data_IF_907847376908
#
_entry.id   IF_907847376908
#
_cell.length_a   1.000
_cell.length_b   1.000
_cell.length_c   1.000
_cell.angle_alpha   90.00
_cell.angle_beta   90.00
_cell.angle_gamma   90.00
#
_symmetry.space_group_name_H-M   'P 1'
#
loop_
_entity.id
_entity.type
_entity.pdbx_description
1 polymer ?
#
# COMPACT_ATOMS: atom_id res chain seq x y z
N UNK A 1 7.06 -26.89 -18.62
CA UNK A 1 7.01 -26.12 -17.26
C UNK A 1 6.69 -26.39 -16.13
N UNK A 2 7.16 -26.29 -15.00
CA UNK A 2 6.46 -26.22 -13.50
C UNK A 2 5.16 -26.30 -13.57
N UNK A 3 4.75 -26.89 -12.58
CA UNK A 3 3.20 -26.61 -12.11
C UNK A 3 3.65 -25.26 -10.82
N UNK A 4 2.71 -23.95 -11.29
CA UNK A 4 2.52 -23.08 -9.71
C UNK A 4 2.42 -23.74 -8.60
N UNK A 5 3.72 -23.20 -7.58
CA UNK A 5 3.47 -23.92 -6.38
C UNK A 5 2.56 -23.78 -5.62
N UNK A 6 2.21 -24.60 -4.46
CA UNK A 6 0.94 -24.71 -3.93
C UNK A 6 0.45 -23.48 -2.99
N UNK A 7 1.75 -22.84 -2.10
CA UNK A 7 1.30 -22.18 -1.30
C UNK A 7 0.67 -20.38 -2.17
N UNK A 8 0.99 -20.30 -3.22
CA UNK A 8 0.72 -18.96 -4.87
C UNK A 8 -0.98 -19.84 -5.00
N UNK A 9 -1.01 -21.03 -5.40
CA UNK A 9 -2.50 -21.31 -5.67
C UNK A 9 -3.19 -21.09 -4.48
N UNK A 10 -3.07 -21.77 -3.56
CA UNK A 10 -3.86 -21.27 -2.04
C UNK A 10 -3.99 -20.19 -1.65
N UNK A 11 -3.22 -19.37 -2.20
CA UNK A 11 -3.56 -17.70 -1.83
C UNK A 11 -4.21 -17.32 -3.00
N UNK A 12 -3.84 -17.47 -3.89
CA UNK A 12 -5.21 -16.44 -5.45
C UNK A 12 -6.53 -17.39 -4.54
N UNK A 13 -7.01 -18.57 -4.20
CA UNK A 13 -8.14 -19.12 -3.85
C UNK A 13 -8.80 -18.14 -2.22
N UNK A 14 -7.64 -17.87 -1.44
CA UNK A 14 -8.29 -17.14 -0.42
C UNK A 14 -8.34 -15.56 -0.78
N UNK A 15 -7.28 -15.25 -1.42
CA UNK A 15 -8.12 -13.68 -1.83
C UNK A 15 -9.49 -13.71 -2.58
N UNK A 16 -9.68 -14.52 -3.53
CA UNK A 16 -10.99 -14.60 -4.12
C UNK A 16 -12.57 -14.96 -3.01
N UNK A 17 -11.77 -15.51 -2.37
CA UNK A 17 -12.60 -16.09 -0.67
C UNK A 17 -12.66 -14.94 0.10
N UNK A 18 -11.99 -13.88 0.31
CA UNK A 18 -11.32 -12.93 1.53
C UNK A 18 -12.04 -11.62 0.65
N UNK A 19 -12.21 -11.28 -0.49
CA UNK A 19 -12.88 -10.47 -1.30
C UNK A 19 -14.47 -11.03 -1.33
N UNK A 20 -15.12 -11.94 -1.28
CA UNK A 20 -16.15 -12.63 -1.39
C UNK A 20 -16.65 -12.23 -0.05
N UNK A 21 -15.75 -12.72 1.25
CA UNK A 21 -15.93 -12.49 2.21
C UNK A 21 -16.37 -10.85 2.93
N UNK A 22 -15.45 -9.99 2.87
CA UNK A 22 -15.51 -8.65 2.88
C UNK A 22 -16.28 -8.03 2.34
N UNK A 23 -16.68 -8.11 0.76
CA UNK A 23 -17.60 -7.11 -0.21
C UNK A 23 -18.85 -7.54 -0.51
N UNK A 24 -19.39 -8.95 0.54
CA UNK A 24 -20.64 -9.46 0.39
C UNK A 24 -21.51 -9.04 1.70
N UNK A 25 -22.97 -8.69 2.17
CA UNK A 25 -23.40 -8.50 3.45
C UNK A 25 -24.21 -9.96 3.28
N UNK A 26 -23.97 -11.10 2.59
CA UNK A 26 -24.42 -12.06 2.72
C UNK A 26 -23.78 -12.83 4.06
N UNK A 27 -23.49 -13.95 4.38
CA UNK A 27 -22.98 -14.59 5.26
C UNK A 27 -21.68 -15.19 4.83
N UNK A 28 -20.71 -14.91 5.33
CA UNK A 28 -19.50 -15.49 4.55
C UNK A 28 -19.37 -17.25 4.69
N UNK A 29 -18.99 -17.68 3.37
CA UNK A 29 -18.97 -19.11 3.11
C UNK A 29 -17.41 -19.51 4.22
N UNK A 30 -17.41 -21.09 3.90
CA UNK A 30 -16.19 -21.16 4.62
C UNK A 30 -15.26 -21.17 3.42
N UNK A 31 -13.65 -21.12 4.14
CA UNK A 31 -12.73 -20.81 3.69
C UNK A 31 -12.38 -22.14 3.27
N UNK A 32 -11.51 -21.99 1.67
CA UNK A 32 -10.88 -23.61 1.34
C UNK A 32 -9.96 -23.72 1.77
N UNK A 33 -10.09 -25.15 1.45
CA UNK A 33 -8.83 -25.38 2.20
C UNK A 33 -7.39 -25.66 1.71
N UNK A 34 -6.62 -25.07 1.86
CA UNK A 34 -5.36 -24.79 1.81
C UNK A 34 -4.51 -24.61 2.83
N UNK A 35 -3.02 -24.94 2.41
CA UNK A 35 -1.81 -25.24 3.58
C UNK A 35 -1.43 -24.35 4.20
N UNK A 36 -1.35 -24.02 5.61
CA UNK A 36 0.00 -23.29 6.25
C UNK A 36 0.87 -22.37 5.67
N UNK A 37 0.91 -23.10 4.96
CA UNK A 37 2.50 -21.96 3.45
C UNK A 37 1.22 -20.77 3.06
N UNK A 38 -0.01 -21.49 2.33
CA UNK A 38 -0.52 -20.20 1.61
C UNK A 38 -1.04 -19.66 2.36
N UNK A 39 -2.21 -20.02 3.75
CA UNK A 39 -2.38 -19.18 4.43
C UNK A 39 -1.28 -17.66 5.23
N UNK A 40 -0.28 -18.49 5.38
CA UNK A 40 0.94 -17.40 5.61
C UNK A 40 1.09 -16.13 4.57
N UNK A 41 1.30 -16.98 3.43
CA UNK A 41 1.87 -16.22 2.29
C UNK A 41 0.44 -15.04 1.77
N UNK A 42 -0.36 -15.86 1.67
CA UNK A 42 -1.99 -14.43 1.50
C UNK A 42 -1.93 -13.51 2.69
N UNK A 43 -1.83 -13.96 3.91
CA UNK A 43 -1.69 -13.00 5.14
C UNK A 43 -0.89 -12.03 5.49
N UNK A 44 0.16 -12.35 4.61
CA UNK A 44 1.58 -11.18 4.73
C UNK A 44 1.41 -10.17 3.80
N UNK A 45 0.46 -10.75 2.50
CA UNK A 45 1.19 -9.79 1.45
C UNK A 45 -0.50 -9.08 1.46
N UNK A 46 -1.73 -9.63 2.30
CA UNK A 46 -2.85 -8.62 1.84
C UNK A 46 -3.38 -7.96 3.60
N UNK A 47 -2.98 -8.55 4.34
CA UNK A 47 -2.62 -7.49 5.78
C UNK A 47 -3.89 -7.02 6.22
N UNK A 48 -5.13 -7.77 6.10
CA UNK A 48 -6.31 -8.30 6.06
C UNK A 48 -6.84 -9.10 7.10
N UNK A 49 -6.31 -9.78 8.16
CA UNK A 49 -6.44 -10.58 9.47
C UNK A 49 -7.40 -10.47 10.47
N UNK A 50 -7.03 -9.09 10.64
CA UNK A 50 -8.02 -8.40 11.67
C UNK A 50 -9.40 -8.28 11.18
N UNK A 51 -9.79 -7.60 10.44
CA UNK A 51 -10.92 -7.95 9.07
C UNK A 51 -12.11 -9.01 8.89
N UNK A 52 -10.75 -9.19 8.54
CA UNK A 52 -11.26 -11.36 7.81
C UNK A 52 -11.38 -11.78 9.19
N UNK A 53 -10.83 -11.82 10.51
CA UNK A 53 -11.49 -12.73 11.84
C UNK A 53 -12.74 -12.26 12.26
N UNK A 54 -12.79 -10.93 12.04
CA UNK A 54 -14.08 -10.32 12.58
C UNK A 54 -15.57 -10.84 11.68
N UNK A 55 -14.69 -10.39 10.30
CA UNK A 55 -16.22 -11.15 9.19
C UNK A 55 -16.05 -12.35 8.97
N UNK A 56 -15.82 -13.69 9.30
CA UNK A 56 -15.47 -14.70 8.71
C UNK A 56 -15.45 -15.40 10.26
N UNK A 57 -15.41 -14.66 11.73
CA UNK A 57 -16.43 -15.42 12.87
C UNK A 57 -15.74 -17.09 12.95
N UNK A 58 -16.57 -17.95 13.40
CA UNK A 58 -16.81 -19.17 13.92
C UNK A 58 -16.45 -19.94 12.29
N UNK A 59 -16.90 -19.46 11.45
CA UNK A 59 -16.27 -20.33 10.19
C UNK A 59 -14.75 -20.31 9.98
N UNK A 60 -13.97 -19.82 10.95
CA UNK A 60 -12.20 -20.39 10.49
C UNK A 60 -12.47 -21.58 11.38
N UNK A 61 -11.72 -22.71 10.90
CA UNK A 61 -11.50 -23.77 11.83
C UNK A 61 -9.86 -24.38 11.65
N UNK A 62 -8.98 -24.96 12.31
CA UNK A 62 -8.42 -25.69 11.99
C UNK A 62 -6.83 -24.35 11.69
N UNK A 63 -6.40 -25.02 10.26
CA UNK A 63 -5.38 -24.33 10.17
C UNK A 63 -5.72 -23.01 10.29
N UNK A 64 -6.62 -22.50 9.28
CA UNK A 64 -7.17 -21.35 9.44
C UNK A 64 -7.74 -20.38 10.45
N UNK A 65 -8.03 -21.26 11.80
CA UNK A 65 -8.19 -20.47 12.47
C UNK A 65 -6.82 -19.82 13.22
N UNK A 66 -5.75 -20.82 13.47
CA UNK A 66 -4.55 -20.68 13.95
C UNK A 66 -4.11 -19.47 13.11
N UNK A 67 -3.71 -19.72 12.05
CA UNK A 67 -2.76 -18.59 11.09
C UNK A 67 -3.79 -16.92 11.04
N UNK A 68 -5.02 -16.76 11.05
CA UNK A 68 -5.62 -16.01 11.11
C UNK A 68 -5.87 -15.36 12.72
N UNK A 69 -5.77 -15.88 13.47
CA UNK A 69 -5.55 -15.28 14.67
C UNK A 69 -4.22 -14.77 15.49
N UNK A 70 -3.31 -15.48 14.89
CA UNK A 70 -1.83 -15.06 14.80
C UNK A 70 -1.62 -13.81 13.91
N UNK A 71 -2.12 -13.71 12.46
CA UNK A 71 -1.47 -12.44 11.93
C UNK A 71 -2.75 -11.30 13.01
N UNK A 72 -4.09 -11.23 13.02
CA UNK A 72 -5.04 -10.19 13.80
C UNK A 72 -4.60 -10.01 15.18
N UNK A 73 -3.91 -10.56 15.80
CA UNK A 73 -3.22 -10.54 17.30
C UNK A 73 -2.41 -9.38 17.00
N UNK A 74 -1.41 -9.59 14.95
CA UNK A 74 0.09 -9.07 15.12
C UNK A 74 -0.54 -7.48 14.63
N UNK A 75 -1.79 -7.78 13.98
CA UNK A 75 -2.10 -6.74 13.63
C UNK A 75 -3.17 -5.45 14.49
N UNK A 76 -3.85 -5.78 15.48
CA UNK A 76 -4.32 -5.32 16.90
C UNK A 76 -3.02 -4.85 17.48
N UNK A 77 -1.90 -5.34 17.43
CA UNK A 77 -0.91 -4.61 18.73
C UNK A 77 -0.53 -3.06 17.46
N UNK A 78 -0.66 -3.58 16.10
CA UNK A 78 0.01 -2.73 15.51
C UNK A 78 -0.99 -1.33 15.48
N UNK A 79 -2.33 -1.45 15.46
CA UNK A 79 -2.98 -0.78 15.49
C UNK A 79 -3.25 0.03 17.15
N UNK A 80 -3.71 -0.21 18.21
CA UNK A 80 -2.99 -0.07 19.28
C UNK A 80 -1.86 0.96 19.42
N UNK A 81 -0.86 0.45 18.85
CA UNK A 81 -0.11 1.33 19.30
C UNK A 81 0.34 1.80 17.91
N UNK A 82 -0.33 1.92 17.22
CA UNK A 82 -0.90 3.67 16.34
C UNK A 82 -1.40 4.28 17.12
N UNK A 83 -2.58 3.64 17.90
CA UNK A 83 -3.21 4.67 18.64
C UNK A 83 -2.58 5.58 20.01
N UNK A 84 -1.75 5.13 20.28
CA UNK A 84 -1.10 4.91 21.25
C UNK A 84 0.11 6.59 20.57
N UNK A 85 0.62 6.75 19.20
CA UNK A 85 1.16 7.59 18.52
C UNK A 85 0.31 8.96 18.26
N UNK A 86 -0.86 8.64 17.73
CA UNK A 86 -1.72 10.00 16.96
C UNK A 86 -2.37 10.27 18.95
N UNK A 87 -2.38 9.57 20.03
CA UNK A 87 -1.97 10.25 21.12
C UNK A 87 -1.11 11.57 21.75
N UNK A 88 -0.15 10.79 21.09
CA UNK A 88 1.45 11.41 21.36
C UNK A 88 1.17 12.93 20.58
N UNK A 89 1.18 12.38 19.22
CA UNK A 89 0.69 13.85 18.04
C UNK A 89 -0.15 14.71 18.39
N UNK A 90 -1.10 14.21 19.18
CA UNK A 90 -2.13 15.30 19.66
C UNK A 90 -1.52 16.04 20.90
N UNK A 91 -1.07 15.62 21.58
CA UNK A 91 -0.70 16.40 22.59
C UNK A 91 0.77 17.30 22.33
N UNK A 92 1.33 17.01 20.70
CA UNK A 92 2.34 17.77 20.24
C UNK A 92 1.60 19.45 19.24
N UNK A 93 0.46 18.83 18.54
CA UNK A 93 -0.77 19.48 18.16
C UNK A 93 -1.43 20.26 19.43
N UNK A 94 -1.13 19.74 20.42
CA UNK A 94 -2.15 20.98 21.45
C UNK A 94 -1.54 22.08 21.37
N UNK A 95 0.01 22.42 21.12
CA UNK A 95 0.80 23.76 21.27
C UNK A 95 0.17 24.91 19.98
N UNK A 96 -0.09 26.37 20.59
CA UNK A 96 -0.81 27.23 19.56
C UNK A 96 0.03 27.22 18.19
N UNK A 97 -0.98 27.12 17.27
CA UNK A 97 -0.18 27.51 16.07
C UNK A 97 0.13 26.06 15.11
N UNK A 98 0.38 25.00 15.87
CA UNK A 98 1.18 23.86 15.08
C UNK A 98 -0.09 22.92 14.80
N UNK A 99 -0.03 23.28 13.15
CA UNK A 99 -0.75 22.53 12.33
C UNK A 99 -0.59 20.83 11.73
N UNK A 100 -0.92 20.01 12.66
CA UNK A 100 -0.45 18.72 12.06
C UNK A 100 -1.19 17.63 11.28
N UNK A 101 -1.56 17.27 10.03
CA UNK A 101 -2.45 16.78 9.35
C UNK A 101 -2.00 14.89 9.44
N UNK A 102 -3.30 14.15 9.82
CA UNK A 102 -3.21 12.51 10.09
C UNK A 102 -3.36 12.29 8.33
N UNK A 103 -2.71 11.27 7.93
CA UNK A 103 -2.89 10.83 6.48
C UNK A 103 -3.21 9.27 6.33
N UNK A 104 -3.32 9.09 5.53
CA UNK A 104 -3.80 7.65 4.86
C UNK A 104 -4.69 6.58 6.16
N UNK A 105 -4.39 5.72 6.60
CA UNK A 105 -4.98 4.38 7.62
C UNK A 105 -5.05 5.17 8.67
N UNK A 106 -4.34 5.98 9.10
CA UNK A 106 -3.97 6.96 10.41
C UNK A 106 -5.86 7.55 10.67
N UNK A 107 -6.49 8.07 9.65
CA UNK A 107 -7.44 8.28 9.63
C UNK A 107 -8.50 8.04 9.66
N UNK A 108 -8.44 6.49 9.78
CA UNK A 108 -9.98 5.60 10.18
C UNK A 108 -9.82 5.66 11.58
N UNK A 109 -8.49 5.30 11.62
CA UNK A 109 -8.12 5.30 13.49
C UNK A 109 -8.39 6.65 14.53
N UNK A 110 -8.41 7.49 14.00
CA UNK A 110 -9.16 8.81 15.37
C UNK A 110 -10.29 9.10 14.52
N UNK A 111 -11.28 7.91 14.07
CA UNK A 111 -12.69 8.22 13.94
C UNK A 111 -13.42 7.10 14.63
N UNK A 112 -12.50 6.49 15.27
CA UNK A 112 -12.53 5.16 16.70
C UNK A 112 -12.69 3.53 16.02
N UNK A 113 -13.17 3.69 14.55
CA UNK A 113 -13.22 2.10 14.18
C UNK A 113 -11.34 1.10 14.18
N UNK A 114 -11.71 0.21 13.82
CA UNK A 114 -10.80 -0.98 14.24
C UNK A 114 -9.51 -0.67 13.54
N UNK A 115 -9.94 0.05 11.91
CA UNK A 115 -8.61 0.33 11.15
C UNK A 115 -8.04 -0.90 10.66
N UNK A 116 -7.44 -0.10 9.17
CA UNK A 116 -6.66 -1.70 8.76
C UNK A 116 -5.49 -1.39 9.30
N UNK A 117 -4.48 -2.84 9.22
CA UNK A 117 -3.03 -2.73 10.10
C UNK A 117 -2.03 -1.31 8.88
N UNK A 118 -1.30 -0.65 10.18
CA UNK A 118 -0.84 0.45 9.66
C UNK A 118 0.87 -0.25 10.17
N UNK A 119 1.58 0.21 9.39
CA UNK A 119 3.14 0.04 9.23
C UNK A 119 3.90 0.78 9.71
N UNK A 120 2.80 2.28 9.49
CA UNK A 120 3.93 3.73 9.77
C UNK A 120 2.49 4.43 10.43
N UNK A 121 2.36 5.50 10.46
CA UNK A 121 1.83 6.68 11.16
C UNK A 121 2.31 7.79 9.92
N UNK A 122 1.91 7.93 9.05
CA UNK A 122 1.90 9.19 8.38
C UNK A 122 1.32 11.17 8.47
N UNK A 123 2.12 11.76 8.94
CA UNK A 123 1.86 12.99 9.31
C UNK A 123 2.38 14.40 8.30
N UNK A 124 1.23 14.96 7.94
CA UNK A 124 2.18 16.52 6.96
C UNK A 124 2.12 17.89 8.37
N UNK A 125 3.20 18.23 8.26
CA UNK A 125 3.17 19.70 8.40
C UNK A 125 3.73 20.30 7.67
N UNK A 126 3.23 21.95 7.70
CA UNK A 126 4.35 23.06 7.41
C UNK A 126 5.63 22.44 7.75
N UNK A 127 6.94 23.22 6.65
CA UNK A 127 8.24 22.75 7.38
C UNK A 127 8.43 23.18 8.70
N UNK A 128 8.00 24.27 9.15
CA UNK A 128 8.42 24.66 10.94
C UNK A 128 7.16 23.63 11.98
N UNK A 129 6.61 23.37 11.40
CA UNK A 129 5.40 22.10 12.40
C UNK A 129 5.92 21.23 11.92
N UNK A 130 6.80 20.71 11.27
CA UNK A 130 6.97 19.28 10.99
C UNK A 130 8.70 19.42 11.50
N UNK A 131 9.07 20.43 11.31
CA UNK A 131 10.45 20.10 12.48
C UNK A 131 10.31 20.22 13.82
N UNK A 132 9.16 20.71 14.57
CA UNK A 132 9.27 21.38 15.71
C UNK A 132 8.50 19.82 16.23
N UNK A 133 7.60 18.72 15.45
CA UNK A 133 7.38 17.72 15.77
C UNK A 133 8.60 17.08 15.55
N UNK A 134 9.26 16.69 14.75
CA UNK A 134 10.65 15.92 14.76
C UNK A 134 11.36 16.04 16.29
N UNK A 135 11.63 17.55 16.19
CA UNK A 135 12.56 17.66 17.65
C UNK A 135 11.67 17.31 18.84
N UNK A 136 10.40 17.46 19.38
CA UNK A 136 9.61 16.47 20.22
C UNK A 136 9.20 15.72 20.43
N UNK A 137 8.89 15.02 19.19
CA UNK A 137 9.57 13.11 19.33
C UNK A 137 11.10 12.79 19.45
N UNK A 138 12.17 13.58 19.46
CA UNK A 138 13.22 13.44 19.76
C UNK A 138 13.66 13.26 21.01
N UNK A 139 13.07 15.03 21.66
CA UNK A 139 12.94 14.80 23.42
C UNK A 139 12.36 13.57 23.99
N UNK A 140 11.34 12.84 23.37
CA UNK A 140 10.55 11.70 23.92
C UNK A 140 11.09 10.45 23.76
N UNK A 141 12.68 10.32 23.23
CA UNK A 141 13.53 9.32 23.06
C UNK A 141 13.25 8.69 21.62
N UNK A 142 12.69 9.43 20.71
CA UNK A 142 12.80 8.89 19.01
C UNK A 142 13.78 8.37 18.61
N UNK A 143 14.31 7.45 17.99
CA UNK A 143 15.52 7.88 16.93
C UNK A 143 15.11 7.37 15.89
N UNK A 144 16.17 8.29 14.97
CA UNK A 144 15.68 8.09 13.14
C UNK A 144 16.01 6.91 13.18
N UNK A 145 15.39 6.72 11.32
CA UNK A 145 15.88 5.60 10.69
C UNK A 145 15.60 6.33 9.08
N UNK A 146 16.63 5.47 8.38
CA UNK A 146 16.82 6.14 7.15
C UNK A 146 17.11 7.68 6.79
N UNK A 147 17.34 8.11 5.60
CA UNK A 147 17.86 9.46 5.76
C UNK A 147 16.32 9.96 4.91
N UNK A 148 17.07 11.74 4.97
CA UNK A 148 15.30 12.81 4.68
C UNK A 148 15.12 12.45 2.79
N UNK A 149 14.01 12.94 2.78
CA UNK A 149 13.74 12.46 1.34
C UNK A 149 13.32 14.43 1.18
N UNK A 150 13.02 14.41 -0.44
CA UNK A 150 12.83 15.92 -0.96
C UNK A 150 11.77 16.02 -0.10
N UNK A 151 10.65 15.43 0.12
CA UNK A 151 9.09 15.67 0.70
C UNK A 151 8.91 15.32 2.62
N UNK A 152 9.51 14.62 2.47
CA UNK A 152 9.72 14.29 4.26
C UNK A 152 11.15 13.97 5.11
N UNK A 153 10.98 14.14 6.50
CA UNK A 153 11.99 14.22 7.52
C UNK A 153 12.29 12.94 7.69
N UNK A 154 13.75 12.02 7.90
CA UNK A 154 14.10 11.21 8.44
C UNK A 154 12.59 10.74 9.81
N UNK A 155 12.32 9.29 9.44
CA UNK A 155 11.58 8.45 10.10
C UNK A 155 11.87 8.56 11.46
N UNK A 156 11.08 8.78 12.55
CA UNK A 156 10.98 8.83 14.10
C UNK A 156 10.20 7.42 14.35
N UNK A 157 11.29 6.75 15.03
CA UNK A 157 10.45 5.03 15.62
C UNK A 157 11.11 5.06 17.47
N UNK A 158 10.53 4.41 17.74
CA UNK A 158 10.54 3.88 19.58
C UNK A 158 10.44 2.52 19.63
N UNK A 159 11.28 2.02 20.34
CA UNK A 159 11.02 0.31 20.79
C UNK A 159 9.34 -0.14 20.95
N UNK A 160 9.06 -1.14 20.00
CA UNK A 160 7.87 -1.72 20.17
C UNK A 160 6.67 -0.72 20.01
N UNK A 161 6.91 0.28 18.82
CA UNK A 161 5.32 1.23 18.43
C UNK A 161 5.91 1.32 16.91
N UNK A 162 5.13 1.38 16.53
CA UNK A 162 4.92 2.04 14.92
C UNK A 162 5.65 3.02 14.60
N UNK A 163 6.63 3.30 13.40
CA UNK A 163 7.32 4.14 13.23
C UNK A 163 6.23 5.75 12.76
N UNK A 164 6.88 6.81 12.31
CA UNK A 164 6.05 8.00 12.38
C UNK A 164 6.89 8.52 11.57
N UNK A 165 6.07 8.69 9.91
CA UNK A 165 7.08 9.34 9.09
C UNK A 165 6.23 10.69 9.12
N UNK A 166 7.26 11.34 9.07
CA UNK A 166 7.23 13.16 8.69
C UNK A 166 6.84 13.66 7.54
N UNK A 167 5.83 14.23 6.72
CA UNK A 167 5.88 14.91 5.35
C UNK A 167 5.96 16.23 5.55
N UNK A 168 6.27 16.62 4.87
CA UNK A 168 6.57 18.09 4.90
C UNK A 168 5.91 19.09 3.20
N UNK A 169 5.32 17.36 2.12
CA UNK A 169 4.96 17.55 0.97
C UNK A 169 4.20 16.46 1.06
N UNK A 170 3.16 15.74 0.05
CA UNK A 170 2.36 14.83 -0.22
C UNK A 170 2.63 15.16 -1.61
N UNK A 171 3.46 13.87 -2.62
CA UNK A 171 3.73 14.14 -3.94
C UNK A 171 2.16 13.70 -4.48
N UNK A 172 1.62 14.73 -5.19
CA UNK A 172 0.09 14.45 -5.75
C UNK A 172 -0.69 15.13 -5.52
N UNK A 173 -0.64 15.76 -4.47
CA UNK A 173 -1.89 16.93 -3.88
C UNK A 173 -0.76 18.39 -3.73
N UNK A 174 -2.12 19.18 -4.26
CA UNK A 174 -1.68 20.54 -4.23
C UNK A 174 -1.36 21.23 -2.55
N UNK A 175 -0.65 22.47 -2.63
CA UNK A 175 -0.59 23.46 -1.79
C UNK A 175 -1.88 23.61 -0.96
N UNK A 176 -3.20 24.16 -2.34
CA UNK A 176 -4.25 24.31 -2.06
C UNK A 176 -4.28 22.84 -0.99
N UNK A 177 -4.31 22.15 -0.45
CA UNK A 177 -5.00 21.24 0.21
C UNK A 177 -5.10 21.88 1.58
N UNK A 178 -3.79 22.62 2.37
CA UNK A 178 -3.90 23.18 3.57
C UNK A 178 -5.53 24.16 3.43
N UNK A 179 -5.59 24.21 2.95
CA UNK A 179 -7.17 25.16 2.75
C UNK A 179 -8.40 24.18 3.09
N UNK A 180 -8.33 23.36 2.70
CA UNK A 180 -8.91 22.52 2.71
C UNK A 180 -9.18 21.00 4.16
N UNK A 181 -7.93 21.30 4.54
CA UNK A 181 -8.38 20.39 6.01
C UNK A 181 -8.99 20.36 6.98
N UNK A 182 -9.58 19.71 7.70
CA UNK A 182 -10.50 19.24 8.82
C UNK A 182 -10.17 19.31 10.41
N UNK A 183 -10.37 19.53 11.12
CA UNK A 183 -10.27 19.14 12.58
C UNK A 183 -10.77 17.58 12.51
N UNK A 184 -10.15 16.26 12.84
CA UNK A 184 -10.93 15.09 13.40
C UNK A 184 -11.74 15.25 14.46
N UNK A 185 -12.62 14.35 14.46
CA UNK A 185 -13.18 14.23 15.80
C UNK A 185 -12.71 13.85 17.04
N UNK A 186 -12.68 14.68 18.12
CA UNK A 186 -12.36 15.08 19.84
C UNK A 186 -10.67 14.71 19.42
N UNK A 187 -10.42 15.50 18.46
CA UNK A 187 -8.47 15.56 18.24
C UNK A 187 -8.07 16.69 18.04
N UNK A 188 -7.15 17.49 18.47
CA UNK A 188 -6.54 18.61 18.10
C UNK A 188 -5.63 18.20 16.66
N UNK A 189 -5.97 16.77 16.24
CA UNK A 189 -4.99 16.78 15.21
C UNK A 189 -6.41 16.86 13.63
N UNK A 190 -5.84 17.38 12.54
CA UNK A 190 -6.35 17.63 11.73
C UNK A 190 -6.43 16.50 10.18
N UNK A 191 -7.48 16.56 9.92
CA UNK A 191 -7.64 15.43 8.62
C UNK A 191 -7.77 16.49 7.14
N UNK A 192 -7.08 15.23 6.10
CA UNK A 192 -7.76 15.78 4.53
C UNK A 192 -9.13 15.86 4.36
N UNK A 193 -9.60 16.87 3.63
CA UNK A 193 -10.87 16.98 2.99
C UNK A 193 -10.93 15.36 2.63
N UNK A 194 -12.57 15.23 2.51
CA UNK A 194 -12.57 13.67 1.75
C UNK A 194 -12.36 13.32 0.26
N UNK A 195 -12.28 14.05 -0.24
CA UNK A 195 -11.62 14.09 -1.53
C UNK A 195 -10.33 13.90 -1.54
N UNK A 196 -9.48 14.95 -1.15
CA UNK A 196 -8.08 14.99 -1.18
C UNK A 196 -7.61 13.23 -0.33
N UNK A 197 -8.43 13.41 0.75
CA UNK A 197 -7.87 12.05 1.25
C UNK A 197 -8.09 10.31 0.19
N UNK A 198 -9.08 10.64 -0.27
CA UNK A 198 -9.46 9.87 -1.37
C UNK A 198 -8.42 9.56 -2.34
N UNK A 199 -8.54 10.90 -3.15
CA UNK A 199 -7.53 10.89 -3.89
C UNK A 199 -5.92 10.40 -3.64
N UNK A 200 -5.78 11.12 -2.19
CA UNK A 200 -4.02 10.56 -1.65
C UNK A 200 -3.61 9.33 -1.84
N UNK A 201 -4.76 8.33 -1.13
CA UNK A 201 -4.83 7.27 -0.92
C UNK A 201 -4.83 6.57 -2.26
N UNK A 202 -5.69 6.61 -2.98
CA UNK A 202 -5.58 6.32 -4.97
C UNK A 202 -4.20 6.12 -5.04
N UNK A 203 -3.48 7.45 -5.46
CA UNK A 203 -2.43 7.56 -6.10
C UNK A 203 -1.21 7.35 -5.16
N UNK A 204 -1.09 6.92 -3.97
CA UNK A 204 0.01 5.91 -3.46
C UNK A 204 -0.64 4.63 -3.34
N UNK A 205 -1.41 4.16 -3.12
CA UNK A 205 -1.61 2.36 -3.14
C UNK A 205 -1.45 2.13 -4.95
N UNK A 206 -2.19 2.91 -5.92
CA UNK A 206 -1.87 2.41 -7.20
C UNK A 206 -1.04 3.49 -7.96
N UNK A 207 -0.12 3.81 -8.17
CA UNK A 207 0.49 4.78 -8.56
C UNK A 207 2.27 4.80 -8.24
N UNK A 208 2.27 5.49 -7.02
CA UNK A 208 3.58 5.34 -5.72
C UNK A 208 4.18 3.56 -5.53
N UNK A 209 2.68 3.04 -5.88
CA UNK A 209 2.97 1.52 -5.18
C UNK A 209 2.49 0.36 -6.28
N UNK A 210 2.47 0.55 -6.98
CA UNK A 210 1.99 0.03 -8.17
C UNK A 210 1.90 -1.76 -8.12
N UNK A 211 2.55 -2.26 -6.81
CA UNK A 211 2.65 -3.55 -6.23
C UNK A 211 1.57 -3.60 -5.60
N UNK A 212 0.89 -2.49 -4.76
CA UNK A 212 -0.36 -2.93 -3.74
C UNK A 212 -1.50 -2.53 -4.48
N UNK A 213 -1.79 -2.50 -5.57
CA UNK A 213 -3.19 -2.49 -6.87
C UNK A 213 -4.10 -3.68 -5.93
N UNK A 214 -5.21 -3.56 -5.79
CA UNK A 214 -5.91 -4.27 -5.03
C UNK A 214 -5.25 -4.91 -3.96
N UNK A 215 -5.03 -4.55 -3.14
CA UNK A 215 -4.28 -5.27 -2.26
C UNK A 215 -5.56 -4.93 -1.21
N UNK A 216 -5.90 -5.56 -0.26
CA UNK A 216 -7.20 -5.85 0.28
C UNK A 216 -6.81 -5.08 1.94
N UNK A 217 -6.11 -4.84 2.32
CA UNK A 217 -5.68 -3.71 2.99
C UNK A 217 -5.83 -2.17 2.68
N UNK A 218 -5.41 -1.94 1.45
CA UNK A 218 -5.40 -0.63 0.45
C UNK A 218 -6.92 -0.26 0.16
N UNK A 219 -7.85 -1.16 0.07
CA UNK A 219 -9.36 -0.94 -0.59
C UNK A 219 -10.04 -0.76 0.92
N UNK A 220 -9.65 -1.31 2.02
CA UNK A 220 -10.24 -1.20 3.16
C UNK A 220 -9.85 0.20 3.69
N UNK A 221 -8.57 0.89 3.60
CA UNK A 221 -8.72 2.11 3.92
C UNK A 221 -9.36 2.91 2.66
N UNK A 222 -9.53 3.09 1.46
CA UNK A 222 -10.23 3.50 0.45
C UNK A 222 -11.63 3.78 1.14
N UNK A 223 -12.65 1.84 1.61
CA UNK A 223 -13.32 1.85 1.74
C UNK A 223 -13.98 2.82 2.59
N UNK A 224 -13.10 2.52 4.36
CA UNK A 224 -13.61 3.56 5.27
C UNK A 224 -13.12 5.19 4.35
N UNK A 225 -12.27 5.79 3.71
CA UNK A 225 -12.63 6.88 3.12
C UNK A 225 -13.90 7.23 2.32
N UNK A 226 -14.64 6.39 1.80
CA UNK A 226 -15.68 6.61 0.93
C UNK A 226 -17.03 6.37 1.74
N UNK A 227 -17.00 5.65 2.64
CA UNK A 227 -18.00 5.79 3.84
C UNK A 227 -18.34 6.90 4.10
N UNK A 228 -17.09 8.31 4.46
CA UNK A 228 -17.10 9.27 5.23
C UNK A 228 -17.37 10.99 3.97
N UNK A 229 -16.80 9.92 2.50
CA UNK A 229 -17.34 11.24 1.74
C UNK A 229 -18.97 11.13 0.79
N UNK A 230 -19.10 12.38 0.96
CA UNK A 230 -20.56 12.87 0.16
C UNK A 230 -20.16 12.65 -1.16
N UNK A 231 -21.54 12.32 -2.05
CA UNK A 231 -21.52 12.30 -3.73
C UNK A 231 -20.39 13.31 -4.48
N UNK A 232 -20.10 14.29 -3.88
CA UNK A 232 -20.00 15.97 -4.29
C UNK A 232 -18.14 15.05 -4.47
N UNK A 233 -18.14 14.79 -3.31
CA UNK A 233 -16.13 14.36 -2.62
C UNK A 233 -16.23 13.47 -3.83
N UNK A 234 -16.85 12.43 -4.10
CA UNK A 234 -16.31 11.24 -5.01
C UNK A 234 -16.83 11.90 -6.09
N UNK A 235 -17.46 12.41 -6.87
CA UNK A 235 -16.95 13.30 -7.96
C UNK A 235 -16.08 14.10 -8.24
N UNK A 236 -15.49 15.04 -7.49
CA UNK A 236 -14.54 15.39 -7.61
C UNK A 236 -13.13 14.39 -7.64
N UNK A 237 -13.20 13.41 -7.42
CA UNK A 237 -12.09 12.16 -7.13
C UNK A 237 -12.11 11.70 -8.46
N UNK A 238 -13.64 11.12 -8.76
CA UNK A 238 -13.49 10.58 -10.11
C UNK A 238 -13.15 11.80 -11.86
N UNK A 239 -13.27 13.04 -11.60
CA UNK A 239 -13.08 13.80 -12.24
C UNK A 239 -11.52 14.04 -12.57
N UNK A 240 -10.69 14.01 -10.86
CA UNK A 240 -9.56 14.42 -10.65
C UNK A 240 -8.59 13.09 -11.14
N UNK A 241 -9.09 11.83 -11.03
CA UNK A 241 -8.40 10.55 -12.13
C UNK A 241 -8.73 10.89 -13.00
N UNK A 242 -9.50 10.93 -14.10
CA UNK A 242 -10.02 10.69 -15.32
C UNK A 242 -9.09 11.61 -15.98
N UNK A 243 -8.14 12.82 -15.39
CA UNK A 243 -6.96 13.28 -15.81
C UNK A 243 -5.48 12.66 -15.71
N UNK A 244 -5.42 11.26 -15.13
CA UNK A 244 -4.73 11.32 -14.83
C UNK A 244 -3.97 10.07 -15.62
N UNK A 245 -2.52 9.98 -15.88
CA UNK A 245 -2.02 9.16 -16.93
C UNK A 245 -2.07 8.02 -16.78
N UNK A 246 -2.94 7.15 -15.51
CA UNK A 246 -3.17 5.81 -15.11
C UNK A 246 -4.68 5.52 -14.59
N UNK A 247 -5.64 6.82 -14.92
CA UNK A 247 -6.45 6.83 -15.09
C UNK A 247 -7.50 5.60 -14.75
N UNK A 248 -7.53 4.70 -16.07
CA UNK A 248 -8.31 3.39 -15.87
C UNK A 248 -8.30 1.96 -14.62
N UNK A 249 -6.91 2.88 -13.93
CA UNK A 249 -6.32 1.68 -12.58
C UNK A 249 -6.89 2.13 -11.54
N UNK A 250 -6.77 3.64 -11.60
CA UNK A 250 -7.47 4.56 -10.54
C UNK A 250 -8.69 4.29 -10.50
N UNK A 251 -9.73 4.36 -11.61
CA UNK A 251 -10.63 3.54 -11.36
C UNK A 251 -11.23 2.54 -11.17
N UNK A 252 -10.50 1.47 -11.50
CA UNK A 252 -11.16 0.08 -11.07
C UNK A 252 -10.58 -0.19 -9.96
N UNK A 253 -9.09 0.65 -9.47
CA UNK A 253 -8.71 0.77 -7.88
C UNK A 253 -10.12 1.20 -7.39
N UNK A 254 -10.94 2.48 -7.26
CA UNK A 254 -12.27 3.25 -6.67
C UNK A 254 -13.12 1.86 -6.77
N UNK A 255 -13.55 1.64 -7.87
CA UNK A 255 -14.83 0.49 -8.06
C UNK A 255 -14.54 -0.38 -6.95
N UNK A 256 -13.05 -0.87 -6.65
CA UNK A 256 -13.09 -2.05 -5.97
C UNK A 256 -13.34 -1.52 -4.49
N UNK A 257 -12.86 -0.57 -4.14
CA UNK A 257 -12.66 0.07 -2.73
C UNK A 257 -14.65 0.52 -2.25
N UNK A 258 -15.15 0.72 -3.68
CA UNK A 258 -16.73 0.95 -3.40
C UNK A 258 -17.59 -0.31 -3.23
N UNK A 259 -17.37 -1.33 -4.25
CA UNK A 259 -17.88 -2.35 -3.78
C UNK A 259 -17.27 -3.41 -1.92
N UNK A 260 -16.85 -2.86 -1.67
CA UNK A 260 -16.24 -2.80 -0.48
C UNK A 260 -16.93 -2.04 0.55
N UNK A 261 -17.14 -0.73 0.61
CA UNK A 261 -17.72 -0.16 1.06
C UNK A 261 -19.51 -0.22 1.32
N UNK A 262 -19.93 -0.83 -0.09
CA UNK A 262 -21.34 -0.83 0.08
C UNK A 262 -22.23 -2.45 0.25
N UNK A 263 -20.96 -3.63 0.32
CA UNK A 263 -20.72 -4.61 0.87
C UNK A 263 -21.28 -5.48 -0.73
N UNK A 264 -21.13 -5.15 -1.92
CA UNK A 264 -21.57 -5.60 -3.12
C UNK A 264 -20.45 -6.49 -3.65
N UNK A 265 -20.79 -7.51 -4.63
CA UNK A 265 -19.76 -8.75 -5.24
C UNK A 265 -19.00 -7.98 -6.10
N UNK A 266 -17.39 -7.96 -5.96
CA UNK A 266 -16.52 -7.26 -6.49
C UNK A 266 -15.42 -7.91 -7.27
N UNK A 267 -15.40 -7.31 -8.44
CA UNK A 267 -14.78 -8.02 -9.46
C UNK A 267 -13.30 -8.09 -8.89
N UNK A 268 -12.33 -8.57 -9.22
CA UNK A 268 -10.83 -8.59 -9.33
C UNK A 268 -9.90 -8.04 -10.31
N UNK A 269 -9.86 -7.34 -11.14
CA UNK A 269 -9.41 -6.78 -12.42
C UNK A 269 -7.54 -6.63 -11.83
N UNK A 270 -7.08 -7.23 -10.65
CA UNK A 270 -5.85 -7.01 -10.26
C UNK A 270 -5.74 -8.47 -9.30
N UNK A 271 -6.13 -9.73 -9.94
CA UNK A 271 -5.47 -10.66 -9.76
C UNK A 271 -4.31 -11.39 -10.22
N UNK A 272 -4.15 -10.67 -11.54
CA UNK A 272 -2.69 -11.13 -11.88
C UNK A 272 -1.50 -10.48 -11.16
N UNK A 273 -1.89 -9.14 -10.86
CA UNK A 273 -1.17 -8.23 -9.72
C UNK A 273 -0.83 -8.91 -8.48
N UNK A 274 -2.02 -9.40 -7.85
CA UNK A 274 -1.94 -10.60 -6.69
C UNK A 274 -0.86 -11.82 -6.98
N UNK A 275 -1.35 -12.24 -7.69
CA UNK A 275 -0.38 -13.79 -7.94
C UNK A 275 0.83 -13.00 -8.52
N UNK A 276 1.30 -12.47 -9.30
CA UNK A 276 2.68 -11.62 -8.95
C UNK A 276 3.38 -11.36 -7.43
N UNK A 277 2.73 -10.58 -6.86
CA UNK A 277 3.22 -10.37 -5.92
C UNK A 277 2.91 -11.86 -4.64
N UNK A 278 2.49 -12.90 -5.17
CA UNK A 278 2.70 -14.04 -3.98
C UNK A 278 3.48 -14.44 -4.58
N UNK A 279 3.91 -14.78 -5.96
CA UNK A 279 4.92 -15.22 -6.19
C UNK A 279 6.44 -14.84 -5.66
N UNK A 280 6.87 -13.52 -5.91
CA UNK A 280 8.14 -12.89 -5.26
C UNK A 280 7.88 -13.18 -3.46
N UNK A 281 6.44 -12.57 -2.97
CA UNK A 281 6.88 -12.81 -1.36
C UNK A 281 6.91 -14.69 -1.01
N UNK A 282 6.72 -15.49 -1.73
CA UNK A 282 6.75 -17.08 -1.66
C UNK A 282 8.51 -17.74 -1.08
N UNK A 283 8.59 -18.04 -0.22
CA UNK A 283 9.61 -18.51 0.42
C UNK A 283 9.99 -18.84 -0.64
N UNK A 284 10.33 -19.80 -1.45
CA UNK A 284 11.08 -20.02 -2.29
C UNK A 284 11.95 -18.89 -3.60
N UNK A 285 11.05 -17.58 -3.32
CA UNK A 285 11.59 -16.90 -4.32
C UNK A 285 12.65 -15.63 -3.45
N UNK A 286 12.38 -15.68 -2.01
CA UNK A 286 12.91 -15.03 -0.66
C UNK A 286 14.57 -15.87 -0.82
N UNK A 287 14.64 -17.22 -0.81
CA UNK A 287 15.26 -17.97 -0.54
C UNK A 287 16.71 -18.07 -2.16
N UNK A 288 15.82 -17.49 -2.90
CA UNK A 288 16.81 -17.51 -4.14
C UNK A 288 17.52 -16.01 -4.57
N UNK A 289 16.90 -15.05 -3.81
CA UNK A 289 16.74 -13.60 -3.84
C UNK A 289 17.22 -13.05 -2.49
N UNK A 290 18.21 -12.76 -2.55
CA UNK A 290 18.93 -12.16 -1.07
C UNK A 290 19.12 -10.20 -1.66
N UNK A 291 18.26 -10.02 -0.58
CA UNK A 291 18.62 -8.38 -0.09
C UNK A 291 18.22 -7.34 -1.50
N UNK A 292 18.91 -6.49 -2.50
CA UNK A 292 18.45 -5.23 -2.86
C UNK A 292 17.91 -6.38 -4.62
N UNK A 293 18.61 -7.09 -4.51
CA UNK A 293 18.35 -8.27 -5.58
C UNK A 293 16.75 -8.28 -5.91
N UNK A 294 16.31 -8.79 -5.01
CA UNK A 294 14.47 -9.07 -4.85
C UNK A 294 13.72 -7.64 -4.71
N UNK A 295 13.79 -6.68 -4.11
CA UNK A 295 13.48 -5.25 -4.78
C UNK A 295 13.67 -4.70 -5.78
N UNK A 296 14.45 -5.32 -6.38
CA UNK A 296 14.50 -5.03 -8.09
C UNK A 296 13.96 -5.74 -8.34
N UNK A 297 14.01 -7.59 -8.75
CA UNK A 297 13.35 -7.97 -9.22
C UNK A 297 12.12 -7.88 -8.99
N UNK A 298 11.10 -7.31 -7.43
CA UNK A 298 9.74 -7.25 -7.25
C UNK A 298 9.29 -5.77 -8.22
N UNK A 299 10.02 -4.71 -8.17
CA UNK A 299 10.01 -3.74 -8.76
C UNK A 299 9.53 -4.28 -10.33
N UNK A 300 10.58 -4.53 -10.85
CA UNK A 300 10.79 -5.51 -13.01
C UNK A 300 9.71 -6.26 -12.59
N UNK A 301 9.13 -7.23 -11.85
CA UNK A 301 7.97 -8.30 -11.71
C UNK A 301 6.68 -7.42 -11.65
N UNK A 302 6.64 -6.63 -10.66
CA UNK A 302 5.38 -6.03 -11.18
C UNK A 302 5.46 -4.73 -12.52
N UNK A 303 6.05 -4.14 -12.41
CA UNK A 303 6.10 -3.68 -13.95
C UNK A 303 6.05 -4.49 -15.36
N UNK A 304 6.57 -5.39 -15.34
CA UNK A 304 6.09 -6.58 -16.25
C UNK A 304 4.42 -6.80 -16.18
N UNK A 305 4.09 -7.21 -15.28
CA UNK A 305 2.61 -7.88 -14.93
C UNK A 305 1.63 -6.73 -15.40
N UNK A 306 2.02 -5.06 -15.20
CA UNK A 306 1.22 -4.11 -15.32
C UNK A 306 1.00 -4.04 -16.40
N UNK A 307 2.23 -3.85 -17.54
CA UNK A 307 2.39 -4.03 -18.50
C UNK A 307 1.51 -4.60 -19.22
N UNK A 308 1.30 -5.99 -18.91
CA UNK A 308 0.50 -7.06 -19.92
C UNK A 308 -0.90 -6.64 -19.26
N UNK A 309 -1.17 -6.18 -18.07
CA UNK A 309 -2.64 -5.19 -18.11
C UNK A 309 -3.26 -4.31 -18.92
N UNK A 310 -1.96 -4.11 -19.69
CA UNK A 310 -2.45 -2.70 -20.50
C UNK A 310 -2.41 -1.27 -19.15
N UNK A 311 -1.58 -1.58 -18.21
CA UNK A 311 -1.37 -0.67 -17.39
C UNK A 311 -0.06 -0.04 -17.08
N UNK A 312 0.03 1.22 -17.62
CA UNK A 312 1.48 1.76 -17.20
C UNK A 312 1.96 1.55 -15.65
N UNK A 313 2.84 0.91 -16.24
CA UNK A 313 4.35 0.44 -14.65
C UNK A 313 4.75 1.78 -14.75
N UNK A 314 4.07 2.92 -14.23
CA UNK A 314 5.43 3.96 -13.70
C UNK A 314 6.23 3.16 -12.34
N UNK A 315 7.12 2.62 -13.09
CA UNK A 315 8.45 1.88 -11.61
C UNK A 315 8.86 3.58 -11.58
N UNK A 316 8.21 3.73 -10.19
CA UNK A 316 7.44 5.27 -10.04
C UNK A 316 8.85 6.38 -10.27
N UNK A 317 8.45 7.59 -10.35
CA UNK A 317 9.64 8.45 -10.78
C UNK A 317 10.34 8.70 -9.19
N UNK A 318 10.18 7.90 -8.25
CA UNK A 318 11.32 7.71 -6.98
C UNK A 318 12.23 6.86 -7.39
N UNK A 319 12.47 6.63 -9.06
CA UNK A 319 13.68 5.91 -9.26
C UNK A 319 14.85 6.87 -8.64
N UNK A 320 15.74 6.29 -8.27
CA UNK A 320 17.04 6.71 -7.27
C UNK A 320 17.42 7.99 -7.97
N UNK A 321 16.88 9.09 -7.55
CA UNK A 321 17.22 10.37 -7.77
C UNK A 321 18.87 10.43 -7.18
N UNK A 322 19.70 10.00 -8.29
CA UNK A 322 21.35 10.18 -8.01
C UNK A 322 21.23 11.43 -7.61
N UNK A 323 21.89 11.73 -6.33
CA UNK A 323 22.02 13.49 -6.15
C UNK A 323 22.75 14.04 -7.26
N UNK A 324 22.06 15.41 -7.32
CA UNK A 324 22.71 16.22 -7.94
C UNK A 324 24.33 17.11 -7.93
N UNK A 325 24.25 17.04 -6.14
CA UNK A 325 25.87 16.68 -5.32
C UNK A 325 26.81 15.23 -5.66
N UNK A 326 26.28 14.07 -6.24
CA UNK A 326 27.52 12.90 -6.50
C UNK A 326 28.49 13.56 -7.53
N UNK A 327 29.76 13.64 -6.97
CA UNK A 327 30.90 14.44 -7.67
C UNK A 327 31.03 13.98 -9.25
N UNK A 328 31.14 12.73 -9.76
CA UNK A 328 31.45 12.22 -10.79
C UNK A 328 30.35 13.20 -11.97
N UNK A 329 29.04 12.93 -11.03
CA UNK A 329 27.66 13.73 -12.11
C UNK A 329 28.14 15.13 -12.13
N UNK A 330 28.44 15.73 -11.03
CA UNK A 330 28.84 16.64 -11.37
C UNK A 330 29.46 17.31 -12.52
N UNK A 331 30.99 16.52 -12.28
CA UNK A 331 32.06 17.24 -12.95
C UNK A 331 31.39 17.08 -14.61
N UNK A 332 31.01 14.92 -15.01
CA UNK A 332 30.40 15.34 -16.09
C UNK A 332 28.95 16.56 -16.62
N UNK A 333 28.84 16.99 -15.55
CA UNK A 333 27.62 18.04 -16.03
C UNK A 333 28.62 19.14 -16.67
N UNK A 334 29.77 19.29 -16.25
CA UNK A 334 30.74 20.62 -16.67
C UNK A 334 31.21 20.13 -17.74
N UNK A 335 31.25 19.05 -18.21
CA UNK A 335 32.70 18.56 -19.33
C UNK A 335 31.92 17.92 -20.62
N UNK A 336 30.63 17.32 -20.24
CA UNK A 336 29.91 16.27 -21.55
C UNK A 336 28.59 16.39 -20.50
N UNK A 337 27.75 17.17 -20.85
CA UNK A 337 25.90 16.90 -20.85
C UNK A 337 25.21 16.09 -21.10
N UNK A 338 25.51 15.94 -22.37
CA UNK A 338 24.90 14.81 -23.11
C UNK A 338 25.37 12.97 -21.87
N UNK A 339 26.59 12.99 -22.15
CA UNK A 339 27.60 12.13 -20.85
C UNK A 339 26.98 11.83 -19.65
N UNK A 340 26.13 12.90 -19.08
CA UNK A 340 25.27 12.90 -17.43
C UNK A 340 24.05 12.67 -17.94
N UNK A 341 23.49 13.02 -19.04
CA UNK A 341 21.66 12.41 -19.53
C UNK A 341 22.07 11.11 -19.88
N UNK A 342 23.03 10.71 -20.58
CA UNK A 342 23.12 9.04 -20.64
C UNK A 342 23.35 8.12 -19.32
N UNK A 343 24.53 8.51 -18.68
CA UNK A 343 24.46 8.00 -17.46
C UNK A 343 22.92 8.40 -16.41
N UNK A 344 22.92 8.87 -16.75
CA UNK A 344 21.13 8.93 -15.71
C UNK A 344 20.24 7.76 -16.23
N UNK A 345 20.07 8.38 -17.48
CA UNK A 345 19.16 7.29 -18.88
C UNK A 345 19.83 5.72 -17.99
N UNK A 346 20.64 5.89 -18.03
CA UNK A 346 21.51 4.22 -17.48
C UNK A 346 21.09 3.86 -16.05
N UNK A 347 21.31 4.48 -15.51
CA UNK A 347 21.09 4.50 -14.15
C UNK A 347 19.57 3.99 -14.07
N UNK A 348 19.20 4.93 -14.39
CA UNK A 348 17.46 4.82 -14.42
C UNK A 348 16.95 3.76 -15.08
N UNK A 349 17.28 3.62 -16.14
CA UNK A 349 16.36 2.28 -17.18
C UNK A 349 17.16 1.44 -16.75
N UNK A 350 18.50 1.05 -16.66
CA UNK A 350 18.89 -0.37 -17.31
C UNK A 350 18.67 -0.85 -15.87
N UNK A 351 18.29 -0.87 -14.72
CA UNK A 351 17.75 -1.56 -13.67
C UNK A 351 16.65 -2.41 -14.83
N UNK A 352 15.80 -1.57 -14.86
CA UNK A 352 14.67 -2.10 -15.83
C UNK A 352 15.17 -3.06 -16.49
N UNK A 353 15.79 -2.84 -17.57
CA UNK A 353 16.50 -3.66 -18.18
C UNK A 353 16.79 -4.91 -18.27
N UNK A 354 17.99 -4.67 -17.00
CA UNK A 354 18.89 -5.65 -16.68
C UNK A 354 17.63 -6.63 -15.76
N UNK A 355 16.99 -6.22 -14.97
CA UNK A 355 15.36 -7.43 -14.91
C UNK A 355 14.41 -7.38 -15.32
N UNK A 356 14.39 -7.05 -16.65
CA UNK A 356 13.43 -7.25 -17.69
C UNK A 356 12.58 -8.86 -17.55
N UNK A 357 14.12 -9.75 -18.11
CA UNK A 357 13.56 -11.00 -17.85
C UNK A 357 13.25 -11.84 -17.15
N UNK A 358 13.51 -11.41 -15.71
CA UNK A 358 12.89 -11.91 -14.32
C UNK A 358 11.33 -11.43 -14.41
N UNK A 359 11.54 -10.39 -14.58
CA UNK A 359 10.05 -9.64 -14.62
C UNK A 359 9.12 -10.17 -15.77
N UNK A 360 9.40 -10.62 -16.53
CA UNK A 360 8.83 -11.02 -17.85
C UNK A 360 8.22 -12.55 -17.35
N UNK A 361 9.39 -13.06 -16.53
CA UNK A 361 9.18 -15.05 -16.16
C UNK A 361 8.32 -14.70 -14.93
N UNK A 362 7.95 -13.53 -14.33
CA UNK A 362 7.20 -14.03 -12.90
C UNK A 362 5.69 -13.34 -14.01
N UNK A 363 5.44 -11.98 -14.63
CA UNK A 363 4.33 -12.21 -15.25
C UNK A 363 3.57 -13.21 -15.86
N UNK A 364 4.58 -13.90 -16.87
CA UNK A 364 4.12 -15.65 -17.44
C UNK A 364 4.13 -16.56 -15.91
N UNK A 365 4.18 -16.35 -15.16
CA UNK A 365 4.41 -17.10 -14.41
C UNK A 365 2.69 -17.15 -13.51
N UNK A 366 2.55 -15.93 -13.32
CA UNK A 366 1.43 -14.74 -12.66
C UNK A 366 0.42 -15.77 -13.29
N UNK A 367 0.41 -15.43 -14.86
CA UNK A 367 -0.75 -15.86 -15.72
C UNK A 367 -0.98 -17.21 -15.81
N UNK A 368 -0.04 -18.53 -15.71
CA UNK A 368 -0.37 -19.19 -16.05
C UNK A 368 -1.20 -19.47 -14.31
N UNK A 369 -0.56 -19.28 -13.37
CA UNK A 369 -1.49 -19.21 -11.76
C UNK A 369 -2.76 -19.14 -11.73
N UNK A 370 -3.14 -17.48 -12.56
CA UNK A 370 -4.75 -16.89 -12.56
C UNK A 370 -5.07 -18.18 -13.50
N UNK A 371 -4.83 -18.24 -14.31
CA UNK A 371 -5.63 -19.59 -15.57
C UNK A 371 -5.86 -20.58 -14.72
N UNK A 372 -4.32 -21.04 -13.96
CA UNK A 372 -4.78 -22.68 -13.59
C UNK A 372 -6.18 -22.81 -12.08
N UNK A 373 -6.02 -21.57 -11.43
CA UNK A 373 -7.01 -21.43 -10.98
C UNK A 373 -8.46 -21.10 -11.22
N UNK A 374 -8.85 -20.33 -12.42
CA UNK A 374 -9.73 -20.18 -13.41
C UNK A 374 -10.08 -21.85 -13.51
N UNK A 375 -9.22 -22.62 -14.29
CA UNK A 375 -9.53 -24.20 -14.29
C UNK A 375 -10.25 -25.02 -12.97
N UNK A 376 -9.30 -24.72 -11.73
CA UNK A 376 -9.95 -25.48 -11.08
C UNK A 376 -10.68 -25.22 -9.82
N UNK A 377 -11.67 -23.83 -10.26
CA UNK A 377 -12.83 -23.17 -9.92
C UNK A 377 -13.91 -23.80 -10.57
N UNK A 378 -13.57 -23.97 -12.19
CA UNK A 378 -14.70 -24.70 -12.72
C UNK A 378 -14.95 -25.83 -12.84
N UNK A 379 -14.12 -26.74 -12.39
CA UNK A 379 -14.20 -28.10 -12.07
C UNK A 379 -15.47 -28.44 -10.66
N UNK A 380 -15.27 -27.09 -9.76
CA UNK A 380 -15.53 -27.42 -8.68
C UNK A 380 -16.92 -27.01 -8.67
N UNK A 381 -17.82 -26.45 -9.73
CA UNK A 381 -18.95 -25.59 -9.78
C UNK A 381 -19.67 -26.86 -10.87
N UNK A 382 -19.31 -28.10 -11.15
CA UNK A 382 -20.22 -29.66 -11.98
C UNK A 382 -20.41 -29.80 -10.94
#
# INVERSE_FOLDING_TARGET
MPPTPEPVMGALHLRSWALRTLCSAAPAAAPPEVSAAAWRLFLRVEQCALELSARAGGLLSGTAAEAVAGFARAESRMVLSARAQLRRLAGAAGSPGVRLVVLKGGVPLLRGGNGPRLMDLDVLGSAADAAALAAALDAAGYTHHGGPAAHRLAVRAVPGAIPVEIHTAVPGLSPVVWERVRPAADSPLLVLDPADHLRYVLLHSAVQHADRRGRIRDLLVLAEGLQHADDRSVREVEAAIAGEPQADVLARQLEMARSVASRIPCADPFELTAAGSYLLYSELARRRLHGLRLELAWQSGIAAVARRTGTPAALGEHGLALPSAFPPLAALRRTAPWAERAVRTLVRRGREWAFLPLGLSVAAAAERAVRERAASSSSLAV
#
